data_IF_199920864636
#
_entry.id   IF_199920864636
#
_cell.length_a   1.000
_cell.length_b   1.000
_cell.length_c   1.000
_cell.angle_alpha   90.00
_cell.angle_beta   90.00
_cell.angle_gamma   90.00
#
_symmetry.space_group_name_H-M   'P 1'
#
loop_
_entity.id
_entity.type
_entity.pdbx_description
1 polymer ?
#
# COMPACT_ATOMS: atom_id res chain seq x y z
N UNK A 1 -26.09 42.44 9.11
CA UNK A 1 -25.57 40.97 9.45
C UNK A 1 -26.90 39.79 9.14
N UNK A 2 -28.26 40.16 8.87
CA UNK A 2 -28.69 39.07 8.39
C UNK A 2 -28.90 38.37 6.98
N UNK A 3 -28.49 39.49 6.05
CA UNK A 3 -27.87 39.05 5.03
C UNK A 3 -26.49 38.22 4.71
N UNK A 4 -25.82 38.92 5.51
CA UNK A 4 -24.77 38.15 5.87
C UNK A 4 -24.53 36.38 6.59
N UNK A 5 -25.46 36.29 7.51
CA UNK A 5 -25.69 35.12 7.74
C UNK A 5 -26.27 34.19 7.36
N UNK A 6 -27.32 34.28 6.10
CA UNK A 6 -27.83 33.95 5.96
C UNK A 6 -27.21 33.23 4.51
N UNK A 7 -26.49 34.26 3.65
CA UNK A 7 -26.13 34.03 2.41
C UNK A 7 -24.91 32.58 3.02
N UNK A 8 -23.97 33.09 3.98
CA UNK A 8 -22.87 32.23 4.35
C UNK A 8 -23.31 31.34 5.24
N UNK A 9 -24.11 30.97 5.74
CA UNK A 9 -24.94 29.49 5.93
C UNK A 9 -25.45 29.16 4.84
N UNK A 10 -25.77 29.36 4.00
CA UNK A 10 -26.66 28.43 2.94
C UNK A 10 -25.03 28.13 1.83
N UNK A 11 -23.60 29.03 2.03
CA UNK A 11 -22.16 28.27 1.59
C UNK A 11 -22.28 27.45 2.17
N UNK A 12 -22.09 27.48 3.84
CA UNK A 12 -21.61 26.10 4.64
C UNK A 12 -22.64 24.83 4.34
N UNK A 13 -24.01 24.96 3.72
CA UNK A 13 -24.68 24.40 4.09
C UNK A 13 -24.32 23.42 2.13
N UNK A 14 -24.20 24.24 1.70
CA UNK A 14 -23.99 23.35 0.14
C UNK A 14 -22.91 22.86 0.67
N UNK A 15 -21.30 23.19 0.74
CA UNK A 15 -20.22 22.49 1.30
C UNK A 15 -20.51 21.50 2.06
N UNK A 16 -21.58 21.38 2.75
CA UNK A 16 -21.47 20.29 4.22
C UNK A 16 -22.48 19.14 3.47
N UNK A 17 -22.97 19.47 2.39
CA UNK A 17 -24.01 18.33 1.56
C UNK A 17 -23.39 17.64 0.41
N UNK A 18 -22.07 18.83 -0.52
CA UNK A 18 -21.28 18.05 -1.77
C UNK A 18 -20.08 17.26 -1.29
N UNK A 19 -19.32 18.04 0.08
CA UNK A 19 -18.52 17.68 0.66
C UNK A 19 -17.04 17.55 -0.40
N UNK A 20 -16.94 18.25 -1.33
CA UNK A 20 -16.12 18.67 -2.10
C UNK A 20 -14.48 18.41 -1.61
N UNK A 21 -13.80 17.93 -2.73
CA UNK A 21 -12.58 17.49 -2.69
C UNK A 21 -11.48 18.94 -3.22
N UNK A 22 -10.62 18.89 -1.99
CA UNK A 22 -10.34 20.56 -2.15
C UNK A 22 -8.72 20.19 -2.76
N UNK A 23 -8.31 19.29 -2.92
CA UNK A 23 -7.24 18.59 -4.06
C UNK A 23 -5.94 19.12 -3.45
N UNK A 24 -5.03 19.80 -4.22
CA UNK A 24 -3.68 20.76 -3.73
C UNK A 24 -4.04 21.98 -3.75
N UNK A 25 -5.24 22.31 -3.25
CA UNK A 25 -5.71 24.03 -2.32
C UNK A 25 -4.79 24.17 -1.08
N UNK A 26 -5.16 22.97 -0.22
CA UNK A 26 -5.34 22.96 0.61
C UNK A 26 -4.03 21.67 0.87
N UNK A 27 -2.81 22.25 1.15
CA UNK A 27 -1.47 21.31 1.02
C UNK A 27 -1.09 22.18 1.88
N UNK A 28 0.30 21.28 2.29
CA UNK A 28 1.61 21.65 3.56
C UNK A 28 2.83 22.75 2.41
N UNK A 29 2.52 21.59 1.16
CA UNK A 29 4.07 22.06 0.55
C UNK A 29 3.47 22.22 -1.29
N UNK A 30 3.29 22.94 -1.88
CA UNK A 30 2.80 23.41 -3.75
C UNK A 30 1.06 23.48 -2.96
N UNK A 31 0.40 24.02 -2.06
CA UNK A 31 -0.59 24.62 -1.71
C UNK A 31 -0.95 26.31 -1.44
N UNK A 32 -1.77 26.59 -1.89
CA UNK A 32 -2.20 28.26 -1.15
C UNK A 32 -2.14 28.35 -0.06
N UNK A 33 -3.19 27.40 0.66
CA UNK A 33 -3.20 26.97 2.04
C UNK A 33 -2.61 26.07 2.56
N UNK A 34 -2.32 25.86 3.80
CA UNK A 34 -1.85 24.90 4.82
C UNK A 34 -2.99 23.85 5.45
N UNK A 35 -3.19 22.68 5.33
CA UNK A 35 -4.37 22.14 6.46
C UNK A 35 -4.68 23.21 7.53
N UNK A 36 -4.04 23.32 8.02
CA UNK A 36 -4.26 23.72 10.03
C UNK A 36 -4.32 25.31 10.00
N UNK A 37 -4.12 25.93 8.68
CA UNK A 37 -4.43 27.52 8.62
C UNK A 37 -5.95 27.24 8.12
N UNK A 38 -6.32 26.62 6.93
CA UNK A 38 -7.76 26.24 6.93
C UNK A 38 -8.52 25.98 7.10
N UNK A 39 -8.10 24.81 8.74
CA UNK A 39 -8.68 24.63 9.78
C UNK A 39 -9.38 25.69 10.36
N UNK A 40 -8.29 26.60 10.71
CA UNK A 40 -8.27 27.78 11.77
C UNK A 40 -9.74 28.85 10.99
N UNK A 41 -8.78 29.42 9.74
CA UNK A 41 -9.75 30.03 8.92
C UNK A 41 -10.85 29.12 8.83
N UNK A 42 -11.76 28.30 8.50
CA UNK A 42 -13.16 27.84 8.81
C UNK A 42 -13.88 27.81 9.52
N UNK A 43 -13.12 27.53 11.37
CA UNK A 43 -13.62 27.60 12.16
C UNK A 43 -13.56 29.01 12.84
N UNK A 44 -13.10 30.51 12.25
CA UNK A 44 -13.29 31.66 12.53
C UNK A 44 -14.96 31.97 11.86
N UNK A 45 -14.17 31.61 10.43
CA UNK A 45 -15.87 32.27 9.67
C UNK A 45 -16.93 31.35 10.47
N UNK A 46 -16.54 30.40 11.14
CA UNK A 46 -17.98 29.57 11.44
C UNK A 46 -18.58 30.02 12.47
N UNK A 47 -17.57 30.88 13.90
CA UNK A 47 -17.95 31.44 14.72
C UNK A 47 -18.58 32.79 14.44
N UNK A 48 -17.54 33.32 13.12
CA UNK A 48 -18.59 34.63 12.85
C UNK A 48 -20.08 34.49 12.08
N UNK A 49 -20.16 33.48 11.44
CA UNK A 49 -21.77 33.28 11.35
C UNK A 49 -22.24 33.14 12.42
N UNK A 50 -22.14 32.42 13.44
CA UNK A 50 -22.85 32.02 14.46
C UNK A 50 -23.02 33.57 15.43
N UNK A 51 -21.94 33.94 15.60
CA UNK A 51 -22.59 35.43 16.65
C UNK A 51 -23.37 36.24 15.38
N UNK A 52 -23.62 36.26 14.28
CA UNK A 52 -24.14 37.24 13.43
C UNK A 52 -25.04 36.56 13.27
N UNK A 53 -25.60 35.40 13.43
CA UNK A 53 -26.91 34.53 13.54
C UNK A 53 -27.72 35.31 15.13
N UNK A 54 -27.38 35.04 16.09
CA UNK A 54 -27.36 34.83 17.11
C UNK A 54 -27.67 36.94 17.87
N UNK A 55 -27.03 37.16 17.10
CA UNK A 55 -26.99 38.51 17.00
C UNK A 55 -28.74 39.20 16.74
N UNK A 56 -28.85 38.64 15.49
CA UNK A 56 -29.74 39.02 14.66
C UNK A 56 -31.02 38.52 15.26
N UNK A 57 -31.17 36.87 15.74
CA UNK A 57 -32.24 36.92 16.67
C UNK A 57 -32.17 37.04 17.76
N UNK A 58 -31.16 38.06 18.99
CA UNK A 58 -31.79 38.60 19.64
C UNK A 58 -32.29 40.06 19.24
N UNK A 59 -32.09 40.27 18.45
CA UNK A 59 -32.55 42.00 18.25
C UNK A 59 -34.32 41.54 17.51
N UNK A 60 -34.19 40.50 17.17
CA UNK A 60 -35.68 40.19 16.76
C UNK A 60 -36.20 39.93 17.85
N UNK A 61 -36.22 39.36 18.61
CA UNK A 61 -36.94 38.63 20.08
C UNK A 61 -36.61 39.97 20.49
N UNK A 62 -36.05 40.77 20.78
CA UNK A 62 -36.53 42.29 21.54
C UNK A 62 -37.34 43.34 20.98
N UNK A 63 -37.27 43.37 19.25
CA UNK A 63 -38.58 44.03 18.78
C UNK A 63 -39.63 43.07 19.20
N UNK A 64 -39.78 41.81 18.59
CA UNK A 64 -41.21 40.96 19.06
C UNK A 64 -41.76 41.30 20.77
N UNK A 65 -40.59 41.32 21.72
CA UNK A 65 -41.16 41.66 22.54
C UNK A 65 -41.24 43.12 23.13
N UNK A 66 -40.61 43.92 22.40
CA UNK A 66 -41.26 45.19 23.23
C UNK A 66 -42.07 45.57 22.33
N UNK A 67 -42.88 45.36 21.01
CA UNK A 67 -43.98 45.04 20.14
C UNK A 67 -45.08 44.79 21.02
N UNK A 68 -45.00 43.41 21.76
CA UNK A 68 -46.42 42.67 22.48
C UNK A 68 -46.34 43.89 23.97
N UNK A 69 -45.60 44.59 24.33
CA UNK A 69 -45.68 45.34 25.84
C UNK A 69 -46.54 46.25 25.66
N UNK A 70 -45.90 46.88 24.64
CA UNK A 70 -46.82 48.55 24.05
C UNK A 70 -47.90 48.18 23.50
N UNK A 71 -48.53 47.28 22.46
CA UNK A 71 -49.98 46.63 22.62
C UNK A 71 -51.00 46.82 23.27
N UNK A 72 -51.91 47.59 23.74
CA UNK A 72 -53.25 48.37 24.34
C UNK A 72 -53.83 46.83 24.49
N UNK A 73 -54.33 45.73 23.57
CA UNK A 73 -54.45 44.57 24.30
C UNK A 73 -53.86 43.19 24.77
N UNK A 74 -52.70 43.21 23.90
CA UNK A 74 -51.80 42.00 25.21
C UNK A 74 -51.92 41.91 26.25
N UNK A 75 -51.98 40.79 27.18
CA UNK A 75 -51.61 40.46 28.65
C UNK A 75 -50.36 40.52 28.97
N UNK A 76 -49.43 41.67 28.56
CA UNK A 76 -48.06 41.34 29.24
C UNK A 76 -47.48 40.58 28.83
N UNK A 77 -45.84 41.10 29.45
CA UNK A 77 -45.28 39.75 29.03
C UNK A 77 -44.65 39.25 30.03
N UNK A 78 -44.98 37.87 29.84
CA UNK A 78 -43.98 36.82 31.02
C UNK A 78 -42.49 37.05 31.88
N UNK A 79 -42.30 36.69 32.80
CA UNK A 79 -41.27 36.32 33.06
C UNK A 79 -40.36 35.33 32.12
N UNK A 80 -40.87 34.12 31.80
CA UNK A 80 -40.58 33.14 30.62
C UNK A 80 -39.82 33.52 29.59
N UNK A 81 -40.84 34.64 29.24
CA UNK A 81 -40.55 35.05 27.75
C UNK A 81 -39.14 36.50 27.80
N UNK A 82 -39.18 37.05 28.96
CA UNK A 82 -38.07 37.62 29.00
C UNK A 82 -36.79 36.36 29.56
N UNK A 83 -36.64 35.27 29.97
CA UNK A 83 -35.87 34.45 30.24
C UNK A 83 -35.34 33.93 28.97
N UNK A 84 -36.15 33.76 27.52
CA UNK A 84 -35.83 33.21 26.15
C UNK A 84 -34.73 33.89 26.09
N UNK A 85 -34.57 35.30 25.92
CA UNK A 85 -33.48 36.25 25.83
C UNK A 85 -31.48 34.86 26.28
N UNK A 86 -32.17 34.88 27.71
CA UNK A 86 -30.51 34.31 27.91
C UNK A 86 -30.23 32.93 27.42
N UNK A 87 -31.38 31.87 27.05
CA UNK A 87 -31.26 30.77 26.33
C UNK A 87 -30.11 30.74 25.21
N UNK A 88 -30.58 31.61 24.36
CA UNK A 88 -29.64 31.59 23.44
C UNK A 88 -28.34 32.62 23.11
N UNK A 89 -28.37 33.41 24.49
CA UNK A 89 -27.30 33.93 24.63
C UNK A 89 -25.99 32.93 25.40
N UNK A 90 -26.66 32.18 26.80
CA UNK A 90 -26.10 31.11 27.19
C UNK A 90 -26.97 29.75 26.65
N UNK A 91 -26.60 28.96 26.15
CA UNK A 91 -27.51 27.57 26.23
C UNK A 91 -27.48 27.26 26.81
N UNK A 92 -26.59 26.59 27.77
CA UNK A 92 -26.28 26.21 29.59
C UNK A 92 -27.54 26.61 30.62
N UNK A 93 -27.61 28.11 30.08
CA UNK A 93 -28.84 28.47 31.33
C UNK A 93 -30.45 27.38 30.76
N UNK A 94 -30.63 26.66 29.64
CA UNK A 94 -31.30 25.98 30.11
C UNK A 94 -31.69 24.44 30.51
N UNK A 95 -30.18 24.24 30.63
CA UNK A 95 -29.72 22.89 31.34
C UNK A 95 -30.25 23.20 32.55
N UNK A 96 -30.07 24.77 33.32
CA UNK A 96 -30.25 24.60 34.60
C UNK A 96 -30.72 25.62 35.39
N UNK A 97 -32.04 25.94 34.69
CA UNK A 97 -33.05 26.56 35.10
C UNK A 97 -34.18 25.63 34.39
N UNK A 98 -34.34 24.28 34.32
CA UNK A 98 -35.62 23.40 33.82
C UNK A 98 -36.90 23.81 34.03
N UNK A 99 -36.99 24.57 35.57
CA UNK A 99 -37.86 24.62 36.03
C UNK A 99 -39.30 25.91 35.07
N UNK A 100 -38.32 26.72 34.82
CA UNK A 100 -38.77 27.97 34.08
C UNK A 100 -39.29 27.36 31.91
N UNK A 101 -38.64 26.40 31.63
CA UNK A 101 -38.25 26.00 30.53
C UNK A 101 -39.83 25.63 29.64
N UNK A 102 -40.73 24.77 30.86
CA UNK A 102 -42.39 24.39 31.01
C UNK A 102 -43.06 25.37 29.98
N UNK A 103 -42.40 26.19 30.56
CA UNK A 103 -44.04 27.53 30.28
C UNK A 103 -43.51 28.14 29.17
N UNK A 104 -42.37 28.19 28.79
CA UNK A 104 -42.28 29.69 27.82
C UNK A 104 -41.95 28.47 26.47
N UNK A 105 -41.62 27.49 26.33
CA UNK A 105 -41.48 26.31 25.25
C UNK A 105 -42.64 26.39 24.21
N UNK A 106 -44.21 25.98 25.26
CA UNK A 106 -45.07 25.91 24.43
C UNK A 106 -45.88 26.63 23.61
N UNK A 107 -45.03 28.19 23.79
CA UNK A 107 -45.65 29.12 22.66
C UNK A 107 -44.66 29.06 21.88
N UNK A 108 -45.34 29.83 20.46
CA UNK A 108 -44.65 29.93 19.15
C UNK A 108 -43.20 30.50 19.33
N UNK A 109 -42.99 31.56 20.01
CA UNK A 109 -41.69 32.55 19.90
C UNK A 109 -41.11 31.64 20.84
N UNK A 110 -41.18 30.69 22.07
CA UNK A 110 -40.44 29.75 22.59
C UNK A 110 -39.90 28.86 21.64
N UNK A 111 -40.93 28.41 20.67
CA UNK A 111 -40.29 26.83 20.08
C UNK A 111 -39.28 27.76 18.74
N UNK A 112 -39.38 28.53 18.42
CA UNK A 112 -38.63 29.51 17.68
C UNK A 112 -37.07 29.91 18.72
N UNK A 113 -37.39 30.03 19.40
CA UNK A 113 -35.82 30.71 20.05
C UNK A 113 -35.46 28.97 20.52
N UNK A 114 -36.02 28.13 21.02
CA UNK A 114 -35.19 26.18 21.03
C UNK A 114 -34.92 26.43 19.60
N UNK A 115 -35.31 26.44 18.85
CA UNK A 115 -34.84 25.95 17.43
C UNK A 115 -33.26 26.62 17.28
N UNK A 116 -33.48 27.95 17.80
CA UNK A 116 -32.24 29.06 17.66
C UNK A 116 -30.92 28.52 18.47
N UNK A 117 -31.75 28.39 19.71
CA UNK A 117 -30.65 27.81 21.00
C UNK A 117 -29.90 26.75 20.50
N UNK A 118 -30.47 25.61 20.28
CA UNK A 118 -30.11 24.21 19.46
C UNK A 118 -28.90 24.28 17.99
N UNK A 119 -29.36 25.52 17.09
CA UNK A 119 -28.96 25.62 15.64
C UNK A 119 -27.48 26.21 16.74
N UNK A 120 -28.00 27.29 17.07
CA UNK A 120 -26.23 27.96 17.87
C UNK A 120 -25.42 26.89 18.78
N UNK A 121 -25.82 26.15 19.31
CA UNK A 121 -25.33 25.05 20.11
C UNK A 121 -24.52 24.36 19.54
N UNK A 122 -25.13 23.76 18.62
CA UNK A 122 -24.27 22.92 17.54
C UNK A 122 -23.78 23.56 15.96
N UNK A 123 -23.94 24.60 15.58
CA UNK A 123 -23.28 25.04 15.04
C UNK A 123 -22.00 25.00 14.50
N UNK A 124 -20.98 25.84 15.72
CA UNK A 124 -19.93 25.34 15.57
C UNK A 124 -19.26 24.04 15.27
N UNK A 125 -19.63 23.43 16.26
CA UNK A 125 -19.36 21.83 15.96
C UNK A 125 -19.53 20.88 14.86
N UNK A 126 -20.81 21.01 14.20
CA UNK A 126 -21.49 20.68 13.21
C UNK A 126 -20.63 21.36 11.89
N UNK A 127 -20.49 22.77 12.19
CA UNK A 127 -19.38 22.97 11.35
C UNK A 127 -17.85 22.59 10.97
N UNK A 128 -17.34 22.73 11.90
CA UNK A 128 -16.00 21.93 12.24
C UNK A 128 -16.25 20.29 11.78
N UNK A 129 -17.23 19.71 12.02
CA UNK A 129 -17.54 18.47 11.57
C UNK A 129 -17.57 17.92 9.95
N UNK A 130 -18.65 18.83 8.92
CA UNK A 130 -19.16 18.70 8.39
C UNK A 130 -18.77 19.38 6.93
N UNK A 131 -17.51 20.79 7.28
CA UNK A 131 -17.13 22.06 6.72
C UNK A 131 -15.52 21.73 6.53
N UNK A 132 -15.21 21.97 7.60
CA UNK A 132 -13.75 21.77 7.88
C UNK A 132 -12.37 20.68 6.76
N UNK A 133 -11.91 21.74 6.44
CA UNK A 133 -11.08 19.94 5.57
C UNK A 133 -10.65 19.02 6.29
N UNK A 134 -10.77 18.01 5.77
CA UNK A 134 -10.43 16.71 6.43
C UNK A 134 -9.99 15.67 5.72
N UNK A 135 -9.38 14.81 6.39
CA UNK A 135 -8.68 13.84 4.88
C UNK A 135 -9.61 12.67 4.83
N UNK A 136 -10.14 12.74 3.84
CA UNK A 136 -11.42 11.69 3.32
C UNK A 136 -10.30 10.63 2.02
N UNK A 137 -10.78 9.53 2.21
CA UNK A 137 -10.43 8.31 1.50
C UNK A 137 -11.49 8.79 0.35
N UNK A 138 -10.82 8.85 -0.99
CA UNK A 138 -11.64 9.06 -2.44
C UNK A 138 -11.95 7.43 -3.01
N UNK A 139 -12.88 7.67 -4.10
CA UNK A 139 -13.09 6.70 -5.48
C UNK A 139 -11.91 6.57 -6.00
N UNK A 140 -11.95 5.41 -6.77
CA UNK A 140 -10.89 4.99 -7.43
C UNK A 140 -10.88 5.99 -8.55
N UNK A 141 -9.91 6.41 -9.24
CA UNK A 141 -9.63 7.08 -10.30
C UNK A 141 -8.34 6.49 -11.39
N UNK A 142 -9.07 6.36 -12.36
CA UNK A 142 -7.81 5.85 -13.73
C UNK A 142 -7.29 6.98 -14.20
N UNK A 143 -5.98 6.58 -13.88
CA UNK A 143 -4.77 7.49 -14.32
C UNK A 143 -3.82 6.77 -15.01
N UNK A 144 -3.47 7.43 -15.90
CA UNK A 144 -1.91 6.97 -16.48
C UNK A 144 -0.77 7.83 -15.98
N UNK A 145 0.14 7.28 -14.84
CA UNK A 145 1.38 7.17 -14.86
C UNK A 145 2.64 8.00 -15.05
N UNK A 146 3.34 8.20 -15.08
CA UNK A 146 4.61 8.30 -15.73
C UNK A 146 5.41 8.50 -15.01
N UNK A 147 6.62 7.32 -15.19
CA UNK A 147 7.95 7.57 -14.20
C UNK A 147 8.97 7.40 -15.01
N UNK A 148 10.12 7.85 -14.60
CA UNK A 148 11.39 8.47 -15.16
C UNK A 148 12.67 7.22 -14.98
N UNK A 149 12.37 6.18 -16.04
CA UNK A 149 13.58 5.02 -15.75
C UNK A 149 14.98 5.53 -16.65
N UNK A 150 16.43 4.84 -16.47
CA UNK A 150 17.30 5.04 -16.51
C UNK A 150 17.94 4.44 -17.60
N UNK A 151 17.18 3.06 -17.32
CA UNK A 151 17.51 1.50 -17.82
C UNK A 151 16.51 0.55 -18.16
N UNK A 152 16.44 -0.38 -18.78
CA UNK A 152 15.75 -1.66 -18.38
C UNK A 152 15.69 -2.23 -17.48
N UNK A 153 14.54 -2.69 -16.97
CA UNK A 153 14.58 -3.62 -15.29
C UNK A 153 15.86 -4.77 -14.84
N UNK A 154 16.59 -4.68 -14.37
CA UNK A 154 17.33 -6.31 -13.44
C UNK A 154 18.19 -5.82 -15.12
N UNK A 155 18.94 -4.59 -15.88
CA UNK A 155 19.83 -4.75 -16.50
C UNK A 155 21.43 -5.04 -15.93
N UNK A 156 22.03 -5.86 -16.02
CA UNK A 156 23.48 -6.11 -15.43
C UNK A 156 24.17 -5.42 -15.16
N UNK A 157 24.61 -5.00 -16.62
CA UNK A 157 25.58 -4.28 -17.12
C UNK A 157 25.31 -2.65 -16.79
N UNK A 158 23.90 -2.22 -16.45
CA UNK A 158 24.44 -0.75 -16.16
C UNK A 158 24.27 -1.17 -14.53
N UNK A 159 23.80 -2.33 -13.66
CA UNK A 159 23.81 -2.03 -12.44
C UNK A 159 25.24 -2.15 -12.06
N UNK A 160 26.05 -3.09 -12.68
CA UNK A 160 27.70 -3.21 -12.50
C UNK A 160 28.65 -1.91 -12.55
N UNK A 161 27.95 -0.77 -13.92
CA UNK A 161 28.70 0.07 -13.98
C UNK A 161 28.02 1.86 -13.02
N UNK A 162 27.06 1.55 -12.70
CA UNK A 162 26.59 2.39 -11.44
C UNK A 162 27.11 1.97 -10.15
N UNK A 163 27.67 0.37 -9.55
CA UNK A 163 28.19 0.02 -8.10
C UNK A 163 29.55 0.99 -8.04
N UNK A 164 29.06 1.39 -6.95
CA UNK A 164 30.31 2.57 -6.37
C UNK A 164 31.10 1.86 -5.47
N UNK A 165 32.24 1.40 -6.50
CA UNK A 165 33.52 0.56 -5.79
C UNK A 165 34.95 1.28 -6.09
N UNK A 166 35.44 1.11 -5.25
CA UNK A 166 36.75 1.71 -5.18
C UNK A 166 37.90 0.73 -6.44
N UNK A 167 37.47 -0.06 -6.50
CA UNK A 167 38.47 -1.47 -7.67
C UNK A 167 38.43 -0.97 -9.15
N UNK A 168 37.57 0.13 -9.70
CA UNK A 168 37.75 0.80 -11.01
C UNK A 168 38.83 1.36 -11.05
N UNK A 169 40.36 1.66 -10.36
CA UNK A 169 41.28 2.26 -10.19
C UNK A 169 42.09 0.89 -10.32
N UNK A 170 41.89 -0.12 -9.66
CA UNK A 170 42.51 -1.67 -9.45
C UNK A 170 42.29 -2.37 -10.71
N UNK A 171 41.40 -3.16 -10.68
CA UNK A 171 40.64 -3.86 -11.65
C UNK A 171 39.41 -3.48 -12.10
N UNK A 172 39.69 -2.98 -13.46
CA UNK A 172 38.13 -1.88 -14.12
C UNK A 172 37.63 -3.29 -14.95
N UNK A 173 38.07 -4.21 -14.99
CA UNK A 173 37.34 -5.24 -15.72
C UNK A 173 36.32 -6.31 -14.30
N UNK A 174 36.46 -6.41 -13.24
CA UNK A 174 36.08 -7.38 -12.41
C UNK A 174 35.29 -6.48 -11.67
N UNK A 175 36.01 -5.05 -11.49
CA UNK A 175 35.21 -4.18 -10.34
C UNK A 175 33.35 -4.31 -10.17
N UNK A 176 33.10 -3.73 -11.37
CA UNK A 176 31.64 -3.95 -11.44
C UNK A 176 30.66 -5.25 -10.92
N UNK A 177 31.39 -6.78 -11.50
CA UNK A 177 31.03 -7.68 -11.27
C UNK A 177 30.82 -7.90 -9.65
N UNK A 178 32.41 -7.81 -9.43
CA UNK A 178 32.65 -8.31 -7.97
C UNK A 178 31.77 -6.85 -7.00
N UNK A 179 31.70 -6.08 -7.04
CA UNK A 179 30.68 -4.89 -6.33
C UNK A 179 28.84 -5.68 -6.24
N UNK A 180 28.73 -6.00 -7.34
CA UNK A 180 27.23 -6.43 -7.31
C UNK A 180 27.60 -7.97 -6.35
N UNK A 181 27.91 -8.67 -7.07
CA UNK A 181 28.31 -10.15 -6.09
C UNK A 181 28.10 -9.80 -4.28
N UNK A 182 29.00 -8.87 -4.14
CA UNK A 182 28.91 -7.94 -2.88
C UNK A 182 27.68 -7.57 -2.10
N UNK A 183 27.00 -6.66 -2.93
CA UNK A 183 25.81 -6.22 -2.38
C UNK A 183 24.38 -7.00 -2.91
N UNK A 184 24.63 -8.15 -3.69
CA UNK A 184 23.11 -9.28 -3.83
C UNK A 184 23.31 -10.57 -2.88
N UNK A 185 24.87 -10.36 -2.44
CA UNK A 185 25.15 -11.27 -1.02
C UNK A 185 24.61 -10.69 0.24
N UNK A 186 24.88 -9.33 0.13
CA UNK A 186 24.24 -8.73 1.61
C UNK A 186 22.88 -8.79 1.80
N UNK A 187 22.26 -8.46 0.23
CA UNK A 187 20.79 -8.00 0.24
C UNK A 187 20.15 -9.34 0.44
N UNK A 188 20.44 -10.60 -0.13
CA UNK A 188 19.94 -11.81 0.09
C UNK A 188 20.07 -12.26 1.59
N UNK A 189 20.75 -12.03 2.66
CA UNK A 189 21.37 -12.26 3.88
C UNK A 189 20.08 -11.42 4.50
N UNK A 190 19.96 -9.94 4.23
CA UNK A 190 18.85 -8.92 4.80
C UNK A 190 18.01 -9.37 4.42
N UNK A 191 17.07 -9.87 3.82
CA UNK A 191 15.79 -10.82 3.26
C UNK A 191 15.91 -11.67 3.56
N UNK A 192 16.84 -12.48 3.83
CA UNK A 192 16.52 -14.39 3.79
C UNK A 192 16.15 -14.15 5.53
N UNK A 193 17.08 -13.50 6.74
CA UNK A 193 17.06 -13.72 8.04
C UNK A 193 15.77 -13.37 8.89
N UNK A 194 14.98 -11.91 7.97
CA UNK A 194 13.55 -11.68 8.33
C UNK A 194 12.65 -12.72 7.96
N UNK A 195 12.74 -13.34 7.00
CA UNK A 195 11.79 -14.00 6.28
C UNK A 195 11.91 -15.64 7.02
N UNK A 196 13.12 -15.93 7.79
CA UNK A 196 13.22 -17.48 8.58
C UNK A 196 12.53 -16.73 9.78
N UNK A 197 12.97 -15.58 10.48
CA UNK A 197 12.58 -14.98 11.82
C UNK A 197 10.68 -15.11 11.85
N UNK A 198 10.45 -14.66 10.90
CA UNK A 198 8.89 -15.09 10.50
C UNK A 198 7.88 -15.96 10.49
N UNK A 199 9.22 -17.50 10.00
CA UNK A 199 8.68 -18.48 10.37
C UNK A 199 8.94 -19.19 11.54
N UNK A 200 9.56 -18.99 12.41
CA UNK A 200 10.32 -18.81 13.84
C UNK A 200 8.88 -18.17 14.54
N UNK A 201 8.65 -16.85 14.36
CA UNK A 201 7.37 -16.75 15.02
C UNK A 201 6.22 -17.36 14.68
N UNK A 202 5.74 -18.03 13.59
CA UNK A 202 4.84 -19.08 13.40
C UNK A 202 4.67 -19.97 14.21
N UNK A 203 6.18 -20.69 14.48
CA UNK A 203 6.25 -21.73 15.09
C UNK A 203 6.05 -21.49 16.67
N UNK A 204 6.66 -20.79 16.89
CA UNK A 204 6.13 -20.40 18.18
C UNK A 204 4.94 -19.96 19.26
N UNK A 205 4.23 -18.96 18.18
CA UNK A 205 2.76 -18.79 18.20
C UNK A 205 1.72 -20.59 18.17
N UNK A 206 2.41 -21.42 18.25
CA UNK A 206 1.37 -22.87 17.83
C UNK A 206 0.26 -22.58 17.45
N UNK A 207 0.71 -21.41 15.86
CA UNK A 207 -0.71 -21.47 14.77
C UNK A 207 0.04 -22.53 13.57
N UNK A 208 -0.48 -23.66 13.87
CA UNK A 208 -0.63 -24.24 12.37
C UNK A 208 0.20 -24.21 11.56
N UNK A 209 1.45 -24.51 10.71
CA UNK A 209 1.90 -23.96 9.77
C UNK A 209 1.19 -24.07 8.72
N UNK A 210 0.77 -22.71 7.84
CA UNK A 210 -0.14 -22.49 6.45
C UNK A 210 0.81 -23.60 5.48
N UNK A 211 -0.24 -24.86 5.48
CA UNK A 211 0.29 -25.63 4.42
C UNK A 211 -0.04 -25.24 3.35
N UNK A 212 -1.16 -24.50 2.91
CA UNK A 212 -1.36 -23.94 1.92
C UNK A 212 -0.74 -22.51 1.47
N UNK A 213 -0.18 -22.04 0.46
CA UNK A 213 1.02 -21.48 -0.43
C UNK A 213 0.37 -19.95 -0.33
N UNK A 214 -0.89 -19.61 -0.52
CA UNK A 214 -1.53 -18.38 -0.45
C UNK A 214 -1.26 -17.63 0.59
N UNK A 215 -1.55 -18.37 1.91
CA UNK A 215 -1.56 -17.52 3.38
C UNK A 215 -0.48 -17.43 3.43
N UNK A 216 0.69 -18.47 3.26
CA UNK A 216 2.18 -18.03 3.87
C UNK A 216 2.96 -16.24 3.46
N UNK A 217 3.58 -16.35 4.86
CA UNK A 217 4.07 -14.91 4.66
C UNK A 217 5.49 -14.91 3.27
N UNK A 218 4.84 -13.53 2.37
CA UNK A 218 5.93 -13.65 1.25
C UNK A 218 7.07 -12.94 1.48
N UNK A 219 8.30 -12.83 1.03
CA UNK A 219 9.57 -12.02 1.40
C UNK A 219 9.21 -10.63 1.54
N UNK A 220 9.87 -10.28 2.69
CA UNK A 220 10.26 -8.67 2.69
C UNK A 220 11.75 -7.93 2.14
N UNK A 221 11.40 -6.84 0.95
CA UNK A 221 13.16 -6.64 0.41
C UNK A 221 12.69 -4.80 0.85
N UNK A 222 14.17 -4.05 0.73
CA UNK A 222 13.88 -2.38 0.47
C UNK A 222 14.26 -2.24 -0.64
N UNK A 223 13.43 -1.01 -1.08
CA UNK A 223 13.56 0.06 -1.76
C UNK A 223 14.12 1.35 -1.30
N UNK A 224 15.19 1.92 -1.41
CA UNK A 224 15.98 3.08 -0.87
C UNK A 224 15.80 3.02 0.41
N UNK A 225 16.09 2.19 0.88
CA UNK A 225 16.44 1.81 2.17
C UNK A 225 14.91 2.22 3.38
N UNK A 226 14.35 2.99 2.84
CA UNK A 226 12.86 3.58 3.50
C UNK A 226 11.61 3.11 2.92
N UNK A 227 11.79 2.47 2.28
CA UNK A 227 10.48 1.67 0.99
C UNK A 227 10.26 0.01 1.35
N UNK A 228 9.34 -0.44 1.86
CA UNK A 228 9.37 -1.94 1.96
C UNK A 228 8.42 -2.77 0.76
N UNK A 229 9.23 -3.01 -0.14
CA UNK A 229 8.57 -3.60 -1.09
C UNK A 229 8.01 -5.54 -0.31
N UNK A 230 6.91 -6.16 -0.32
CA UNK A 230 6.12 -7.45 -0.14
C UNK A 230 5.66 -7.99 -1.39
N UNK A 231 6.74 -9.19 -1.49
CA UNK A 231 6.44 -9.86 -2.28
C UNK A 231 5.41 -11.11 -1.88
N UNK A 232 4.54 -11.68 -3.05
CA UNK A 232 3.02 -12.69 -3.01
C UNK A 232 3.41 -13.67 -3.41
N UNK A 233 3.00 -15.15 -2.77
CA UNK A 233 2.65 -15.65 -3.88
C UNK A 233 1.65 -16.12 -4.62
N UNK A 234 2.19 -16.13 -5.71
CA UNK A 234 1.20 -16.45 -7.62
C UNK A 234 0.70 -17.62 -7.76
N UNK A 235 -0.05 -18.02 -8.22
CA UNK A 235 -0.36 -18.99 -9.11
C UNK A 235 -0.45 -20.30 -8.52
N UNK A 236 -0.98 -19.80 -6.61
CA UNK A 236 -0.53 -21.02 -6.08
C UNK A 236 -1.64 -22.36 -6.13
N UNK A 237 -2.62 -22.47 -6.55
CA UNK A 237 -3.15 -23.46 -8.02
C UNK A 237 -1.99 -24.62 -8.01
N UNK A 238 -0.91 -23.74 -8.55
CA UNK A 238 0.12 -25.02 -9.33
C UNK A 238 0.99 -25.49 -8.52
N UNK A 239 1.01 -25.36 -6.91
CA UNK A 239 1.61 -25.47 -5.84
C UNK A 239 0.75 -27.36 -5.17
N UNK A 240 -0.41 -27.47 -5.27
CA UNK A 240 -0.65 -28.44 -4.65
C UNK A 240 -0.11 -29.70 -4.62
N UNK A 241 0.88 -30.28 -4.36
CA UNK A 241 2.05 -31.34 -4.27
C UNK A 241 0.78 -32.55 -4.49
N UNK A 242 -0.18 -33.02 -4.00
CA UNK A 242 -0.90 -33.85 -3.83
C UNK A 242 -1.94 -33.80 -5.07
N UNK A 243 -2.42 -33.23 -5.79
CA UNK A 243 -2.69 -32.73 -7.20
C UNK A 243 -1.87 -32.93 -8.37
N UNK A 244 -0.16 -32.59 -7.89
CA UNK A 244 1.06 -32.92 -8.87
C UNK A 244 1.01 -34.29 -8.56
N UNK A 245 0.84 -35.35 -8.19
CA UNK A 245 1.27 -36.27 -7.86
C UNK A 245 0.40 -37.25 -8.26
N UNK A 246 -0.64 -36.91 -8.39
CA UNK A 246 -1.76 -38.02 -8.98
C UNK A 246 -1.80 -37.44 -10.57
N UNK A 247 -1.64 -36.01 -11.21
CA UNK A 247 -1.69 -35.76 -12.47
C UNK A 247 -0.04 -36.76 -13.11
N UNK A 248 0.97 -36.30 -12.74
CA UNK A 248 2.15 -36.67 -13.08
C UNK A 248 2.80 -37.76 -12.40
N UNK A 249 2.15 -38.88 -11.48
CA UNK A 249 3.12 -39.77 -10.76
C UNK A 249 4.11 -39.59 -9.86
N UNK A 250 4.37 -38.10 -9.74
CA UNK A 250 5.39 -37.75 -9.33
C UNK A 250 5.57 -36.18 -8.24
N UNK A 251 6.25 -36.09 -7.44
CA UNK A 251 5.98 -34.88 -5.93
C UNK A 251 6.64 -33.66 -7.07
N UNK A 252 5.59 -32.81 -6.82
CA UNK A 252 6.33 -31.62 -7.58
C UNK A 252 5.70 -30.03 -6.67
N UNK A 253 6.56 -29.92 -6.61
CA UNK A 253 6.71 -28.62 -5.47
C UNK A 253 6.51 -27.38 -6.44
N UNK A 254 5.83 -26.92 -7.10
CA UNK A 254 5.58 -25.98 -8.05
C UNK A 254 4.88 -24.49 -7.63
N UNK A 255 6.33 -23.10 -7.52
CA UNK A 255 5.85 -22.10 -6.56
C UNK A 255 6.54 -20.75 -7.07
N UNK A 256 5.55 -20.04 -7.46
CA UNK A 256 5.66 -18.85 -8.11
C UNK A 256 5.78 -17.29 -7.15
N UNK A 257 6.72 -17.00 -7.31
CA UNK A 257 6.80 -15.75 -6.14
C UNK A 257 7.06 -14.34 -7.03
N UNK A 258 5.76 -13.33 -6.70
CA UNK A 258 6.04 -11.73 -7.69
C UNK A 258 6.42 -10.93 -6.53
N UNK A 259 7.43 -10.05 -7.21
CA UNK A 259 7.71 -8.64 -6.74
C UNK A 259 7.27 -7.40 -6.70
N UNK A 260 7.11 -6.66 -6.41
CA UNK A 260 6.07 -5.30 -7.11
C UNK A 260 6.80 -4.90 -7.74
N UNK A 261 6.82 -4.06 -8.52
CA UNK A 261 7.01 -3.79 -9.81
C UNK A 261 7.89 -2.01 -8.84
N UNK A 262 9.15 -1.78 -8.59
CA UNK A 262 9.42 -0.89 -8.11
C UNK A 262 9.21 0.44 -8.97
N UNK A 263 8.81 0.99 -10.12
CA UNK A 263 8.86 1.81 -11.08
C UNK A 263 7.10 2.33 -10.10
N UNK A 264 6.77 1.64 -9.47
CA UNK A 264 5.18 2.14 -9.23
C UNK A 264 5.59 3.25 -7.97
N UNK A 265 6.64 2.75 -7.26
CA UNK A 265 6.98 4.06 -6.15
C UNK A 265 7.34 5.25 -6.58
N UNK A 266 7.76 4.62 -8.07
CA UNK A 266 9.05 6.06 -8.10
C UNK A 266 7.66 6.41 -9.03
N UNK A 267 7.03 6.21 -10.08
CA UNK A 267 6.06 7.24 -10.30
C UNK A 267 4.75 7.58 -9.42
N UNK A 268 4.69 6.82 -8.29
CA UNK A 268 4.01 7.38 -7.54
C UNK A 268 4.30 8.53 -6.76
N UNK A 269 5.58 8.45 -6.52
CA UNK A 269 6.22 9.93 -5.99
C UNK A 269 6.68 10.86 -7.26
N UNK A 270 6.82 10.65 -8.64
CA UNK A 270 7.20 11.98 -9.37
C UNK A 270 6.28 12.86 -9.18
N UNK A 271 6.52 14.24 -9.04
CA UNK A 271 5.37 15.24 -8.95
C UNK A 271 4.99 15.52 -10.60
N UNK A 272 5.53 14.91 -11.40
CA UNK A 272 4.75 15.12 -12.69
C UNK A 272 3.11 14.38 -12.69
N UNK A 273 2.72 13.22 -11.61
CA UNK A 273 2.07 12.60 -11.66
C UNK A 273 0.82 13.50 -10.80
N UNK A 274 1.17 14.59 -10.59
CA UNK A 274 0.29 15.46 -9.47
C UNK A 274 -0.54 14.18 -8.27
N UNK A 275 0.16 13.20 -7.46
CA UNK A 275 -0.15 12.54 -6.31
C UNK A 275 0.47 13.24 -5.36
N UNK A 276 -0.93 13.56 -4.45
CA UNK A 276 -0.37 14.77 -3.18
C UNK A 276 0.02 13.50 -2.13
N UNK A 277 1.20 14.15 -1.82
CA UNK A 277 2.04 12.86 -1.08
C UNK A 277 1.59 13.09 0.70
N UNK A 278 1.93 12.11 1.40
CA UNK A 278 1.53 12.86 3.28
C UNK A 278 2.57 13.86 3.68
N UNK A 279 3.91 13.47 2.92
CA UNK A 279 4.42 15.48 3.29
C UNK A 279 3.74 16.46 2.93
N UNK A 280 3.25 16.30 2.19
CA UNK A 280 2.69 17.51 1.48
C UNK A 280 0.92 17.57 2.36
N UNK A 281 0.71 16.78 3.31
CA UNK A 281 -0.05 16.83 3.91
C UNK A 281 0.11 16.87 5.49
N UNK A 282 1.46 17.81 6.29
CA UNK A 282 1.94 17.51 7.51
C UNK A 282 2.30 15.71 7.63
N UNK A 283 2.45 15.10 7.32
CA UNK A 283 3.11 13.61 7.37
C UNK A 283 1.41 12.84 7.44
N UNK A 284 0.40 13.62 7.41
CA UNK A 284 -0.90 12.72 8.01
C UNK A 284 -1.39 11.98 6.36
N UNK A 285 -2.45 11.10 6.53
CA UNK A 285 -3.19 10.28 5.63
C UNK A 285 -2.55 9.45 4.47
N UNK A 286 -2.89 8.44 3.50
CA UNK A 286 -2.69 7.83 3.03
C UNK A 286 -3.37 7.60 2.01
N UNK A 287 -2.62 6.78 0.57
CA UNK A 287 -3.44 6.54 -0.93
C UNK A 287 -2.90 4.95 -1.05
N UNK A 288 -3.93 4.80 -2.14
CA UNK A 288 -4.00 3.71 -2.80
C UNK A 288 -3.32 3.42 -4.43
N UNK A 289 -2.87 2.47 -4.45
CA UNK A 289 -2.81 2.28 -6.30
C UNK A 289 -2.66 1.22 -6.19
N UNK A 290 -3.59 0.93 -7.16
CA UNK A 290 -3.72 -0.11 -8.32
C UNK A 290 -3.15 -0.45 -9.64
N UNK A 291 -2.05 -1.14 -10.08
CA UNK A 291 -1.52 -0.56 -10.98
C UNK A 291 -1.71 -1.86 -12.27
N UNK A 292 -1.28 -2.09 -13.35
CA UNK A 292 -1.32 -3.13 -14.27
C UNK A 292 0.12 -2.65 -14.72
N UNK A 293 0.99 -3.61 -14.28
CA UNK A 293 2.47 -3.35 -14.67
C UNK A 293 3.41 -4.41 -14.65
N UNK A 294 4.17 -4.42 -15.69
CA UNK A 294 4.63 -6.00 -15.38
C UNK A 294 5.62 -5.92 -13.93
N UNK A 295 5.54 -6.83 -13.43
CA UNK A 295 5.89 -6.85 -11.84
C UNK A 295 7.23 -8.33 -12.58
N UNK A 296 8.38 -8.25 -12.00
CA UNK A 296 9.65 -9.72 -11.65
C UNK A 296 9.18 -10.56 -10.58
N UNK A 297 9.04 -12.26 -11.35
CA UNK A 297 8.43 -13.06 -11.00
C UNK A 297 9.58 -14.07 -10.99
N UNK A 298 9.71 -14.72 -9.34
CA UNK A 298 10.90 -15.43 -9.37
C UNK A 298 9.64 -16.95 -9.41
N UNK A 299 10.04 -18.13 -10.61
CA UNK A 299 9.38 -19.40 -10.47
C UNK A 299 10.56 -20.42 -9.72
N UNK A 300 10.17 -21.23 -9.11
CA UNK A 300 11.39 -22.23 -8.94
C UNK A 300 10.05 -23.32 -8.84
N UNK A 301 10.83 -24.79 -8.97
CA UNK A 301 10.29 -25.68 -9.47
C UNK A 301 10.55 -26.89 -8.65
N UNK A 302 10.38 -27.52 -7.82
CA UNK A 302 11.05 -28.86 -7.09
C UNK A 302 10.86 -30.13 -7.52
N UNK A 303 10.94 -30.89 -8.41
CA UNK A 303 10.64 -32.23 -9.19
C UNK A 303 11.21 -33.40 -8.34
N UNK A 304 10.84 -34.23 -7.60
CA UNK A 304 11.49 -35.40 -7.26
C UNK A 304 11.86 -36.60 -8.59
N UNK A 305 12.93 -36.87 -9.04
CA UNK A 305 13.53 -37.25 -9.66
C UNK A 305 14.40 -38.42 -9.43
N UNK A 306 14.47 -39.82 -10.19
CA UNK A 306 15.47 -40.84 -9.97
C UNK A 306 16.72 -40.46 -10.51
N UNK A 307 17.38 -41.34 -10.13
CA UNK A 307 19.45 -40.14 -11.10
C UNK A 307 19.39 -40.80 -12.04
N UNK A 308 18.55 -41.95 -12.66
CA UNK A 308 18.18 -42.71 -13.91
C UNK A 308 17.30 -41.49 -15.12
N UNK A 309 16.95 -40.87 -14.62
CA UNK A 309 15.49 -39.93 -14.75
C UNK A 309 16.54 -38.49 -15.20
N UNK A 310 17.77 -38.62 -14.44
CA UNK A 310 18.55 -37.44 -14.68
C UNK A 310 20.17 -37.39 -15.34
N UNK A 311 20.21 -38.98 -15.77
CA UNK A 311 21.38 -38.81 -16.68
C UNK A 311 20.96 -38.41 -18.01
N UNK A 312 20.22 -37.81 -18.62
CA UNK A 312 20.05 -37.37 -19.49
C UNK A 312 20.95 -36.11 -20.00
N UNK A 313 20.09 -35.80 -18.37
CA UNK A 313 20.96 -34.15 -18.23
C UNK A 313 21.99 -33.74 -18.11
N UNK A 314 22.99 -34.52 -17.42
CA UNK A 314 24.42 -34.84 -16.66
C UNK A 314 24.81 -35.05 -17.42
N UNK A 315 26.11 -34.62 -18.17
CA UNK A 315 27.27 -34.41 -18.84
C UNK A 315 27.94 -35.62 -18.53
N UNK A 316 28.48 -35.96 -17.45
CA UNK A 316 29.63 -36.75 -17.19
C UNK A 316 29.06 -38.49 -17.18
N UNK A 317 27.06 -38.41 -17.28
CA UNK A 317 26.70 -39.83 -17.43
C UNK A 317 26.49 -40.00 -18.87
N UNK A 318 27.28 -39.25 -19.61
CA UNK A 318 27.08 -39.68 -21.60
C UNK A 318 28.03 -40.65 -21.42
N UNK A 319 27.73 -41.64 -23.00
CA UNK A 319 28.80 -42.33 -23.65
C UNK A 319 29.78 -42.32 -23.82
N UNK A 320 30.32 -41.01 -24.01
CA UNK A 320 31.18 -39.94 -24.28
C UNK A 320 31.89 -39.17 -23.88
N UNK A 321 31.32 -38.76 -23.32
CA UNK A 321 31.81 -37.83 -21.93
C UNK A 321 33.45 -37.64 -21.64
N UNK A 322 34.23 -36.95 -21.85
CA UNK A 322 35.55 -36.88 -21.55
C UNK A 322 35.22 -36.15 -20.32
N UNK A 323 35.72 -37.49 -18.73
CA UNK A 323 35.76 -36.65 -16.88
C UNK A 323 37.44 -36.30 -16.97
N UNK A 324 36.77 -35.87 -15.90
CA UNK A 324 38.46 -35.83 -15.17
C UNK A 324 37.75 -36.40 -13.85
N UNK A 325 38.79 -36.71 -12.81
CA UNK A 325 39.09 -37.07 -11.72
C UNK A 325 38.80 -36.01 -10.88
N UNK A 326 37.90 -35.88 -9.61
CA UNK A 326 37.65 -34.58 -8.84
C UNK A 326 38.70 -35.49 -7.97
N UNK A 327 39.58 -34.12 -6.86
CA UNK A 327 40.08 -35.05 -5.71
C UNK A 327 39.05 -35.63 -3.99
N UNK A 328 37.66 -34.89 -4.29
CA UNK A 328 36.38 -35.08 -3.01
C UNK A 328 35.39 -36.50 -3.71
N UNK A 329 35.96 -37.53 -4.45
CA UNK A 329 35.16 -38.87 -5.02
C UNK A 329 34.22 -38.08 -5.75
N UNK A 330 34.58 -38.09 -7.16
CA UNK A 330 33.42 -38.04 -8.67
C UNK A 330 33.92 -38.00 -9.67
N UNK A 331 33.30 -37.48 -10.72
CA UNK A 331 33.77 -37.03 -11.85
C UNK A 331 33.10 -35.69 -12.41
N UNK A 332 34.15 -35.11 -12.73
CA UNK A 332 33.92 -33.83 -13.82
C UNK A 332 33.78 -33.59 -15.31
N UNK A 333 33.02 -33.01 -15.71
CA UNK A 333 33.73 -32.85 -16.91
C UNK A 333 34.92 -31.83 -17.47
N UNK A 334 35.44 -32.56 -18.16
CA UNK A 334 37.10 -31.52 -18.60
C UNK A 334 36.55 -30.19 -19.03
N UNK A 335 37.64 -29.32 -18.99
CA UNK A 335 37.67 -27.85 -19.18
C UNK A 335 36.48 -26.98 -19.85
N UNK A 336 36.55 -27.98 -21.16
CA UNK A 336 36.21 -27.61 -22.03
C UNK A 336 34.60 -28.66 -22.80
N UNK A 337 33.88 -29.19 -21.88
CA UNK A 337 32.98 -30.06 -21.85
C UNK A 337 31.99 -29.33 -22.98
N UNK A 338 31.72 -28.32 -22.18
CA UNK A 338 30.38 -27.06 -22.87
C UNK A 338 30.70 -27.03 -24.32
N UNK A 339 32.27 -27.17 -25.06
CA UNK A 339 31.95 -27.65 -26.58
C UNK A 339 31.50 -28.94 -26.69
N UNK A 340 31.07 -29.65 -26.06
CA UNK A 340 30.70 -30.82 -26.63
C UNK A 340 28.86 -30.88 -26.67
N UNK A 341 28.99 -30.15 -26.16
CA UNK A 341 27.46 -29.68 -26.11
C UNK A 341 26.58 -29.64 -27.70
N UNK A 342 26.11 -30.12 -28.08
CA UNK A 342 25.99 -29.97 -29.36
C UNK A 342 25.19 -28.09 -29.27
N UNK A 343 25.58 -27.62 -30.73
CA UNK A 343 25.27 -26.04 -30.85
C UNK A 343 23.82 -25.80 -30.70
N UNK A 344 23.19 -24.61 -29.77
CA UNK A 344 22.00 -24.50 -30.05
C UNK A 344 21.60 -24.29 -31.23
N UNK A 345 20.83 -24.93 -32.32
CA UNK A 345 20.04 -24.70 -33.18
C UNK A 345 18.70 -24.89 -33.15
N UNK A 346 18.11 -23.77 -33.91
CA UNK A 346 16.63 -23.49 -33.81
C UNK A 346 15.73 -24.79 -33.98
N UNK A 347 16.48 -25.81 -34.59
CA UNK A 347 15.01 -27.11 -35.30
C UNK A 347 16.41 -28.10 -34.45
N UNK A 348 16.88 -27.91 -33.63
CA UNK A 348 17.77 -29.14 -32.46
C UNK A 348 17.77 -29.44 -31.12
N UNK A 349 16.99 -29.91 -31.11
CA UNK A 349 16.87 -29.94 -29.22
C UNK A 349 17.46 -31.46 -28.80
N UNK A 350 17.74 -31.93 -27.57
CA UNK A 350 18.69 -32.64 -27.06
C UNK A 350 17.59 -33.81 -27.11
N UNK A 351 17.96 -34.95 -27.10
CA UNK A 351 17.13 -36.08 -26.72
C UNK A 351 15.67 -36.26 -25.74
N UNK A 352 14.59 -37.06 -25.72
CA UNK A 352 13.58 -36.87 -25.53
C UNK A 352 13.90 -37.07 -23.77
N UNK A 353 13.56 -36.56 -22.28
CA UNK A 353 13.29 -36.85 -21.04
C UNK A 353 12.23 -37.16 -20.72
N UNK A 354 12.32 -37.74 -19.41
CA UNK A 354 10.78 -38.46 -18.65
C UNK A 354 10.40 -37.28 -18.26
N UNK A 355 11.06 -35.94 -17.63
CA UNK A 355 10.69 -34.29 -17.41
C UNK A 355 10.38 -33.32 -18.16
N UNK A 356 10.41 -33.57 -19.58
CA UNK A 356 10.53 -32.52 -20.46
C UNK A 356 9.20 -32.15 -20.87
N UNK A 357 8.13 -32.85 -20.15
CA UNK A 357 6.83 -32.38 -20.10
C UNK A 357 6.16 -31.39 -19.02
N UNK A 358 6.73 -31.92 -17.95
CA UNK A 358 7.04 -30.89 -16.53
C UNK A 358 7.63 -29.48 -16.41
N UNK A 359 8.87 -29.62 -17.30
CA UNK A 359 9.58 -28.67 -17.55
C UNK A 359 9.19 -27.53 -18.65
N UNK A 360 8.41 -28.54 -19.90
CA UNK A 360 8.03 -27.67 -20.74
C UNK A 360 9.38 -27.44 -21.90
N UNK A 361 10.23 -28.71 -21.91
CA UNK A 361 11.15 -29.01 -22.36
C UNK A 361 11.12 -29.44 -23.90
N UNK A 362 11.64 -29.58 -25.17
CA UNK A 362 11.43 -29.54 -26.75
C UNK A 362 10.80 -29.20 -27.61
N UNK A 363 10.56 -29.45 -28.56
CA UNK A 363 10.05 -29.35 -30.08
C UNK A 363 8.74 -28.67 -29.79
N UNK A 364 8.07 -29.29 -28.87
CA UNK A 364 6.40 -28.66 -28.34
C UNK A 364 6.42 -27.53 -28.47
N UNK A 365 7.49 -26.86 -27.34
CA UNK A 365 7.43 -25.92 -25.97
C UNK A 365 8.13 -25.08 -26.87
N UNK A 366 9.77 -25.17 -27.33
CA UNK A 366 10.35 -24.52 -28.52
C UNK A 366 11.02 -24.03 -27.01
N UNK A 367 11.83 -25.18 -26.23
CA UNK A 367 12.46 -24.74 -25.03
C UNK A 367 13.73 -26.11 -25.07
N UNK A 368 14.84 -25.52 -24.85
CA UNK A 368 15.81 -26.50 -24.67
C UNK A 368 16.57 -27.30 -23.21
N UNK A 369 16.33 -28.38 -22.89
CA UNK A 369 16.78 -28.95 -21.52
C UNK A 369 18.04 -28.51 -21.66
N UNK A 370 18.31 -28.03 -20.17
CA UNK A 370 19.40 -27.77 -19.43
C UNK A 370 20.68 -28.75 -19.53
N UNK A 371 21.53 -28.73 -19.65
CA UNK A 371 22.66 -29.68 -19.25
C UNK A 371 23.67 -29.15 -18.44
N UNK A 372 23.95 -29.94 -17.25
CA UNK A 372 24.67 -29.42 -15.97
C UNK A 372 26.09 -30.98 -15.76
N UNK A 373 27.21 -30.64 -15.64
CA UNK A 373 28.61 -31.02 -15.87
C UNK A 373 28.69 -32.30 -14.85
N UNK A 374 28.01 -31.87 -13.67
CA UNK A 374 27.75 -33.00 -13.15
C UNK A 374 26.55 -32.98 -11.61
N UNK A 375 26.12 -33.81 -11.33
CA UNK A 375 25.19 -33.94 -10.27
C UNK A 375 25.97 -33.94 -8.75
N UNK A 376 25.57 -32.64 -8.09
CA UNK A 376 26.06 -32.37 -7.12
C UNK A 376 26.15 -33.43 -5.97
N UNK A 377 27.48 -33.76 -5.18
CA UNK A 377 27.74 -35.21 -4.54
C UNK A 377 26.62 -35.01 -3.59
N UNK A 378 25.73 -36.20 -2.99
CA UNK A 378 24.61 -36.18 -2.06
C UNK A 378 25.94 -35.76 -0.68
N UNK A 379 25.18 -34.59 0.16
CA UNK A 379 26.03 -34.31 1.30
C UNK A 379 26.02 -35.39 2.51
N UNK A 380 26.89 -35.75 2.31
CA UNK A 380 27.85 -36.80 3.35
C UNK A 380 28.05 -36.07 4.72
N UNK A 381 26.75 -35.57 5.33
CA UNK A 381 26.41 -34.88 6.32
C UNK A 381 26.25 -36.28 7.52
N UNK A 382 27.31 -36.77 7.90
CA UNK A 382 27.20 -37.83 8.58
C UNK A 382 26.63 -37.05 10.04
N UNK A 383 25.85 -36.88 10.48
CA UNK A 383 25.26 -36.71 11.38
C UNK A 383 25.40 -37.84 12.64
N UNK A 384 26.31 -38.24 12.97
CA UNK A 384 26.76 -39.13 13.99
C UNK A 384 25.81 -38.37 15.11
N UNK A 385 25.17 -39.10 15.79
CA UNK A 385 24.28 -38.78 17.15
C UNK A 385 25.16 -38.99 18.26
N UNK A 386 25.57 -38.05 18.68
CA UNK A 386 26.09 -38.32 20.29
C UNK A 386 25.01 -37.68 21.38
#
# INVERSE_FOLDING_TARGET
MSVYSTILSGIWFVVAVFQPRWGRVVATSGGTIEPSTASVVCALLAKTIELTFVTVFISFLGQALTRRSFVRKSKGITLAEMMMRNWVIQPGSLITHFGTFSYGVVTFLGVLTLMATLASMFYTTASDALVSPKLLIGDWERREMLGKARSTYANPLFAAWQCRTPLWGMDPVEAGGSCLNMQYSADSYGFLMPYLAAWDDFKRADINQPTEMHVRRGIRTTLQENVTLVAKWVETENSDVLGSKEQYGRIINNVTLAIPHPGLYSAATDKTNKIMQPQELSNVGEYYIKASVVSPVVNIMCVNMAPEELAPLIYTTWPNAKVENITFEGQIGHSEWYTEIPVMNRNEYLNRTVVDDVFKWGAQYQRRPPVFQLVSAPDVTTYEPD
#
